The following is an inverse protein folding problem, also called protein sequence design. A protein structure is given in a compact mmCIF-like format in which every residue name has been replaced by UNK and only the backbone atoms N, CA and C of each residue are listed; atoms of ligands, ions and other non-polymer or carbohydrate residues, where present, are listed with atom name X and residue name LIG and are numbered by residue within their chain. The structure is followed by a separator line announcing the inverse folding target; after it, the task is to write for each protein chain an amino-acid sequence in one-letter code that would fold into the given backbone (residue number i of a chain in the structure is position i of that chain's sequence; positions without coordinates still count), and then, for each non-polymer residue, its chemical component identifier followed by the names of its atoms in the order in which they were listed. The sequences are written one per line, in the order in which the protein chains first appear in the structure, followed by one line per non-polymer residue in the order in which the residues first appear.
data_IF_055364924035
#
_entry.id   IF_055364924035
#
_cell.length_a   1.000
_cell.length_b   1.000
_cell.length_c   1.000
_cell.angle_alpha   90.00
_cell.angle_beta   90.00
_cell.angle_gamma   90.00
#
_symmetry.space_group_name_H-M   'P 1'
#
loop_
_entity.id
_entity.type
_entity.pdbx_description
1 polymer ?
#
# COMPACT_ATOMS: atom_id res chain seq x y z
N UNK A 1 -10.84 -4.92 -28.58
CA UNK A 1 -10.91 -4.17 -26.64
C UNK A 1 -10.81 -5.24 -26.23
N UNK A 2 -10.31 -5.46 -25.09
CA UNK A 2 -9.72 -6.30 -24.16
C UNK A 2 -11.47 -6.52 -23.49
N UNK A 3 -11.56 -7.88 -23.56
CA UNK A 3 -13.03 -8.20 -22.52
C UNK A 3 -12.77 -8.48 -21.18
N UNK A 4 -13.20 -8.52 -20.45
CA UNK A 4 -13.28 -9.15 -18.98
C UNK A 4 -14.10 -10.20 -18.56
N UNK A 5 -13.69 -11.25 -18.76
CA UNK A 5 -14.16 -12.28 -18.53
C UNK A 5 -14.98 -12.14 -16.93
N UNK A 6 -14.42 -11.96 -16.11
CA UNK A 6 -14.73 -11.87 -14.48
C UNK A 6 -14.26 -10.70 -13.67
N UNK A 7 -15.20 -10.60 -12.87
CA UNK A 7 -14.27 -9.93 -11.91
C UNK A 7 -15.11 -10.59 -10.40
N UNK A 8 -13.93 -10.71 -9.22
CA UNK A 8 -14.60 -10.58 -7.88
C UNK A 8 -13.97 -9.65 -6.68
N UNK A 9 -14.47 -9.27 -5.82
CA UNK A 9 -13.83 -8.75 -4.35
C UNK A 9 -12.95 -9.63 -4.21
N UNK A 10 -11.46 -9.21 -4.44
CA UNK A 10 -10.39 -9.90 -3.92
C UNK A 10 -9.66 -9.67 -2.21
N UNK A 11 -10.31 -8.34 -2.13
CA UNK A 11 -10.47 -7.66 -0.14
C UNK A 11 -10.77 -7.21 0.06
N UNK A 12 -11.64 -7.00 1.36
CA UNK A 12 -11.75 -5.42 2.07
C UNK A 12 -10.77 -5.08 2.47
N UNK A 13 -10.75 -3.15 2.25
CA UNK A 13 -9.58 -2.72 3.58
C UNK A 13 -10.27 -2.77 4.93
N UNK A 14 -9.28 -3.09 5.87
CA UNK A 14 -9.22 -3.49 7.06
C UNK A 14 -9.97 -2.18 7.78
N UNK A 15 -10.91 -2.38 9.07
CA UNK A 15 -11.18 -1.20 9.59
C UNK A 15 -10.17 -0.24 10.07
N UNK A 16 -10.61 0.92 9.67
CA UNK A 16 -9.95 2.22 9.90
C UNK A 16 -9.33 2.50 8.87
N UNK A 17 -9.00 1.39 7.51
CA UNK A 17 -8.26 2.06 6.26
C UNK A 17 -9.49 2.82 5.35
N UNK A 18 -8.99 3.84 4.57
CA UNK A 18 -10.17 4.37 3.52
C UNK A 18 -9.02 5.01 2.34
N UNK A 19 -9.39 5.40 1.48
CA UNK A 19 -8.83 5.67 0.40
C UNK A 19 -7.85 4.87 -0.35
N UNK A 20 -8.12 4.23 -0.70
CA UNK A 20 -6.91 3.29 -1.09
C UNK A 20 -6.20 3.83 -2.85
N UNK A 21 -5.13 4.00 -2.83
CA UNK A 21 -4.55 4.49 -4.00
C UNK A 21 -3.63 3.89 -4.68
N UNK A 22 -1.71 3.29 -3.72
CA UNK A 22 -1.15 2.51 -4.68
C UNK A 22 -1.48 1.09 -4.01
N UNK A 23 -0.53 0.09 -5.10
CA UNK A 23 -0.94 -1.08 -5.11
C UNK A 23 0.25 -1.87 -5.91
N UNK A 24 1.02 -3.37 -5.10
CA UNK A 24 2.01 -3.52 -5.75
C UNK A 24 2.11 -5.17 -5.40
N UNK A 25 2.65 -5.63 -6.17
CA UNK A 25 3.01 -7.24 -5.74
C UNK A 25 4.35 -7.67 -4.93
N UNK A 26 4.42 -8.14 -4.12
CA UNK A 26 5.13 -8.62 -3.76
C UNK A 26 5.76 -9.90 -3.38
N UNK A 27 6.79 -10.89 -2.84
CA UNK A 27 7.75 -11.96 -2.80
C UNK A 27 6.21 -13.06 -2.52
N UNK A 28 6.24 -13.72 -3.07
CA UNK A 28 5.10 -15.45 -2.96
C UNK A 28 3.93 -14.86 -3.14
N UNK A 29 3.70 -13.74 -4.43
CA UNK A 29 2.39 -13.24 -4.63
C UNK A 29 1.23 -12.42 -3.78
N UNK A 30 1.95 -12.44 -2.71
CA UNK A 30 1.45 -11.24 -1.57
C UNK A 30 0.88 -10.38 -2.22
N UNK A 31 -0.02 -9.18 -2.36
CA UNK A 31 -0.24 -7.80 -2.75
C UNK A 31 -0.72 -6.62 -1.33
N UNK A 32 0.07 -6.05 -1.85
CA UNK A 32 0.26 -4.47 -0.86
C UNK A 32 -0.48 -3.33 -1.01
N UNK A 33 -1.24 -3.26 -0.78
CA UNK A 33 -2.07 -2.13 -0.51
C UNK A 33 -1.83 -0.64 0.22
N UNK A 34 -1.52 0.79 -0.33
CA UNK A 34 -1.22 1.47 0.60
C UNK A 34 -2.87 2.24 0.62
N UNK A 35 -3.03 2.47 1.81
CA UNK A 35 -4.62 3.47 2.44
C UNK A 35 -3.86 4.80 2.67
N UNK A 36 -4.52 6.01 2.05
CA UNK A 36 -4.08 7.23 2.39
C UNK A 36 -4.83 7.89 3.75
N UNK A 37 -5.63 7.44 4.01
CA UNK A 37 -6.63 7.56 5.40
C UNK A 37 -6.58 9.36 5.55
N UNK A 38 -7.00 10.18 4.52
CA UNK A 38 -6.78 11.65 4.04
C UNK A 38 -6.05 12.03 4.16
N UNK A 39 -4.53 11.61 4.58
CA UNK A 39 -3.45 12.58 5.05
C UNK A 39 -3.36 13.69 3.80
N UNK A 40 -2.75 15.00 4.82
CA UNK A 40 -2.49 15.79 3.88
C UNK A 40 -1.55 15.50 2.78
N UNK A 41 -1.35 16.26 1.15
CA UNK A 41 -0.40 16.29 0.30
C UNK A 41 0.80 17.28 0.55
N UNK A 42 1.31 17.40 1.64
CA UNK A 42 2.26 17.92 2.41
C UNK A 42 2.92 17.13 3.81
N UNK A 43 2.48 16.01 3.72
CA UNK A 43 2.63 15.21 5.07
C UNK A 43 2.06 15.26 6.41
N UNK A 44 1.70 16.59 6.17
CA UNK A 44 1.49 16.73 7.79
C UNK A 44 -0.31 16.34 8.34
N UNK A 45 -0.40 15.72 9.46
CA UNK A 45 -2.01 15.56 10.38
C UNK A 45 -2.05 14.35 10.10
N UNK A 46 -1.45 13.26 9.25
CA UNK A 46 -2.39 11.94 8.89
C UNK A 46 -0.78 11.08 8.93
N UNK A 47 -1.73 9.64 8.78
CA UNK A 47 -0.89 8.43 8.80
C UNK A 47 -1.47 7.71 7.46
N UNK A 48 -0.66 7.42 6.58
CA UNK A 48 -0.81 6.09 5.63
C UNK A 48 -0.88 4.85 6.20
N UNK A 49 -1.87 4.14 6.01
CA UNK A 49 -1.54 2.41 6.67
C UNK A 49 -1.70 1.46 4.66
N UNK A 50 -0.11 0.71 5.07
CA UNK A 50 0.12 0.08 4.36
C UNK A 50 -0.32 -1.62 4.89
N UNK A 51 -1.19 -2.22 3.86
CA UNK A 51 -1.83 -3.43 3.94
C UNK A 51 -1.31 -4.58 3.07
N UNK A 52 -0.53 -5.40 3.99
CA UNK A 52 0.08 -6.77 2.66
C UNK A 52 -1.47 -7.88 3.34
N UNK A 53 -1.49 -8.19 2.00
CA UNK A 53 -2.44 -9.26 1.96
C UNK A 53 -1.97 -10.28 1.16
N UNK A 54 -2.67 -11.65 1.94
CA UNK A 54 -2.25 -13.00 0.76
C UNK A 54 -2.08 -12.85 -0.44
N UNK A 55 -1.91 -14.26 -1.38
CA UNK A 55 -2.44 -14.27 -2.73
C UNK A 55 -3.71 -14.30 -2.39
N UNK A 56 -5.03 -15.09 -1.22
CA UNK A 56 -6.18 -15.23 -1.13
C UNK A 56 -7.28 -14.26 -0.75
N UNK A 57 -6.14 -12.79 -0.46
CA UNK A 57 -6.49 -11.92 0.23
C UNK A 57 -7.04 -11.43 1.51
N UNK A 58 -6.39 -12.25 2.55
CA UNK A 58 -6.40 -12.47 3.88
C UNK A 58 -5.27 -11.14 3.93
N UNK A 59 -5.63 -10.22 5.15
CA UNK A 59 -4.77 -9.74 5.49
C UNK A 59 -3.68 -10.38 6.29
N UNK A 60 -2.33 -10.60 6.31
CA UNK A 60 -1.01 -11.02 6.71
C UNK A 60 -0.70 -10.02 7.45
N UNK A 61 -0.16 -8.70 7.40
CA UNK A 61 0.83 -7.49 7.88
C UNK A 61 -0.33 -6.20 7.53
N UNK A 62 0.20 -5.30 8.74
CA UNK A 62 -0.17 -3.72 8.53
C UNK A 62 0.88 -2.83 9.09
N UNK A 63 1.16 -1.88 8.43
CA UNK A 63 2.22 -1.02 8.99
C UNK A 63 1.47 0.60 8.34
N UNK A 64 1.88 0.98 9.90
CA UNK A 64 1.36 2.91 9.72
C UNK A 64 2.76 3.21 9.61
N UNK A 65 2.40 4.39 8.64
CA UNK A 65 3.75 5.18 8.66
C UNK A 65 3.13 6.20 8.09
N UNK A 66 3.54 7.54 9.33
CA UNK A 66 3.64 8.93 8.95
C UNK A 66 3.92 9.42 7.70
N UNK A 67 2.39 10.50 7.44
CA UNK A 67 2.75 10.89 5.82
C UNK A 67 2.31 10.53 4.99
N UNK A 68 2.22 11.14 3.57
CA UNK A 68 0.97 10.46 2.39
C UNK A 68 1.99 9.76 1.93
N UNK A 69 1.60 8.16 1.62
CA UNK A 69 2.31 7.55 1.02
C UNK A 69 1.10 7.53 -0.56
N UNK A 70 2.16 7.80 -1.82
CA UNK A 70 1.63 7.67 -2.89
C UNK A 70 2.18 6.89 -4.06
N UNK A 71 3.12 5.77 -3.36
CA UNK A 71 3.84 4.84 -4.20
C UNK A 71 4.40 3.94 -3.65
N UNK A 72 3.61 2.57 -4.03
CA UNK A 72 4.48 1.18 -3.61
C UNK A 72 5.07 0.50 -4.88
N UNK A 73 6.51 0.14 -4.31
CA UNK A 73 6.75 -1.02 -4.59
C UNK A 73 7.63 -1.52 -3.98
N UNK A 74 7.85 -3.23 -4.71
CA UNK A 74 7.95 -4.56 -4.29
C UNK A 74 9.50 -4.46 -4.77
N UNK A 75 10.77 -4.79 -3.95
CA UNK A 75 11.56 -5.15 -4.13
C UNK A 75 12.36 -6.90 -4.13
N UNK A 76 12.52 -7.22 -5.55
CA UNK A 76 12.16 -8.44 -5.79
C UNK A 76 13.38 -9.62 -5.49
N UNK A 77 14.73 -8.77 -5.05
CA UNK A 77 16.09 -9.45 -5.05
C UNK A 77 16.22 -9.23 -3.26
N UNK A 78 15.33 -8.30 -2.59
CA UNK A 78 15.49 -8.34 -1.31
C UNK A 78 14.18 -8.88 -0.74
N UNK A 79 12.81 -9.12 -0.72
CA UNK A 79 11.49 -8.53 -1.04
C UNK A 79 10.77 -8.12 0.31
N UNK A 80 12.14 -6.93 0.26
CA UNK A 80 11.41 -5.45 1.22
C UNK A 80 9.93 -4.44 -0.26
N UNK A 81 9.15 -4.05 0.69
CA UNK A 81 8.59 -2.99 -0.51
C UNK A 81 8.69 -1.42 0.05
N UNK A 82 8.89 -0.88 -0.75
CA UNK A 82 9.46 0.56 -0.73
C UNK A 82 7.89 1.40 -0.71
N UNK A 83 7.88 2.41 -0.07
CA UNK A 83 7.04 3.22 0.01
C UNK A 83 7.61 4.85 0.00
N UNK A 84 6.32 5.41 -0.93
CA UNK A 84 7.40 7.03 -1.59
C UNK A 84 6.59 7.75 -0.74
N UNK A 85 6.65 8.61 -0.44
CA UNK A 85 6.07 9.92 0.12
C UNK A 85 6.48 11.03 -0.68
N UNK A 86 6.15 10.99 -1.69
CA UNK A 86 6.68 11.89 -2.44
C UNK A 86 5.93 13.32 -3.03
N UNK A 87 4.53 13.35 -2.70
CA UNK A 87 4.23 14.74 -2.19
C UNK A 87 4.17 15.25 -1.03
N UNK A 88 5.07 14.51 0.14
CA UNK A 88 5.21 15.23 1.44
C UNK A 88 6.43 16.05 0.94
N UNK A 89 6.34 17.95 1.76
CA UNK A 89 7.16 18.52 2.04
C UNK A 89 8.37 18.36 1.88
N UNK A 90 8.70 17.22 2.81
CA UNK A 90 9.30 16.79 3.16
C UNK A 90 10.10 15.03 2.70
N UNK A 91 9.75 15.13 1.66
CA UNK A 91 9.55 14.04 0.65
C UNK A 91 11.01 12.45 1.38
N UNK A 92 10.23 11.70 1.95
CA UNK A 92 10.78 10.02 2.15
C UNK A 92 10.81 9.12 1.30
N UNK A 93 11.83 7.80 1.33
CA UNK A 93 11.64 6.77 1.10
C UNK A 93 11.41 5.46 2.07
N UNK A 94 10.65 4.99 2.41
CA UNK A 94 10.82 4.14 3.85
C UNK A 94 10.81 2.37 3.10
N UNK A 95 11.41 1.59 3.50
CA UNK A 95 11.74 0.66 3.69
C UNK A 95 10.87 -0.43 4.51
N UNK A 96 9.92 -1.12 3.62
CA UNK A 96 9.41 -2.08 4.90
C UNK A 96 9.91 -3.53 4.51
N UNK A 97 10.09 -3.68 5.51
CA UNK A 97 11.15 -5.53 5.80
C UNK A 97 9.67 -6.68 6.64
N UNK A 98 9.22 -7.41 5.68
CA UNK A 98 7.70 -8.13 5.99
C UNK A 98 7.97 -9.02 6.90
#
# INVERSE_FOLDING_TARGET
MASVESQSIFAVAPSGSSSPDSITRGVGGSIWVEYGNGTSSTGQGGTSTIVQYSKLGDVQNTYDLSGEVDGLKADPATGNVWALHNQDANSTLSFINP
#
